data_IF_189932046575
#
_entry.id   IF_189932046575
#
_cell.length_a   1.000
_cell.length_b   1.000
_cell.length_c   1.000
_cell.angle_alpha   90.00
_cell.angle_beta   90.00
_cell.angle_gamma   90.00
#
_symmetry.space_group_name_H-M   'P 1'
#
loop_
_entity.id
_entity.type
_entity.pdbx_description
1 polymer ?
#
# COMPACT_ATOMS: atom_id res chain seq x y z
N UNK A 1 -58.95 30.85 -27.77
CA UNK A 1 -58.47 30.87 -26.67
C UNK A 1 -57.31 29.62 -26.88
N UNK A 2 -56.26 29.85 -27.13
CA UNK A 2 -55.03 29.13 -27.07
C UNK A 2 -54.44 28.80 -25.88
N UNK A 3 -54.55 27.39 -24.94
CA UNK A 3 -54.14 27.46 -23.91
C UNK A 3 -52.14 26.97 -24.28
N UNK A 4 -51.27 27.94 -23.48
CA UNK A 4 -50.18 27.54 -23.59
C UNK A 4 -50.10 26.31 -22.24
N UNK A 5 -49.43 25.11 -23.32
CA UNK A 5 -48.56 24.16 -22.16
C UNK A 5 -47.38 24.49 -21.71
N UNK A 6 -47.31 24.87 -20.53
CA UNK A 6 -45.90 25.35 -19.78
C UNK A 6 -45.41 24.18 -19.17
N UNK A 7 -44.27 23.77 -20.17
CA UNK A 7 -43.47 22.30 -20.35
C UNK A 7 -42.83 22.88 -18.69
N UNK A 8 -42.68 22.69 -17.50
CA UNK A 8 -41.63 22.98 -16.30
C UNK A 8 -40.96 21.82 -16.89
N UNK A 9 -39.17 22.53 -16.98
CA UNK A 9 -38.17 21.53 -16.46
C UNK A 9 -37.81 20.98 -15.55
N UNK A 10 -38.10 19.59 -15.31
CA UNK A 10 -37.88 19.14 -14.05
C UNK A 10 -36.02 18.97 -13.56
N UNK A 11 -35.85 20.06 -12.86
CA UNK A 11 -34.32 19.64 -12.39
C UNK A 11 -34.03 18.57 -12.52
N UNK A 12 -32.73 17.97 -12.81
CA UNK A 12 -31.67 17.05 -12.99
C UNK A 12 -31.70 16.51 -11.69
N UNK A 13 -31.79 15.74 -11.19
CA UNK A 13 -30.80 15.36 -9.50
C UNK A 13 -29.54 14.97 -9.96
N UNK A 14 -28.89 15.55 -8.88
CA UNK A 14 -27.66 15.50 -8.70
C UNK A 14 -26.92 14.24 -9.13
N UNK A 15 -25.82 14.32 -9.82
CA UNK A 15 -24.74 13.18 -9.90
C UNK A 15 -24.39 12.58 -9.09
N UNK A 16 -25.03 11.22 -8.87
CA UNK A 16 -24.97 10.25 -7.62
C UNK A 16 -23.14 10.28 -7.90
N UNK A 17 -22.61 10.83 -6.31
CA UNK A 17 -21.55 10.51 -6.50
C UNK A 17 -20.71 9.15 -6.47
N UNK A 18 -19.87 8.80 -7.19
CA UNK A 18 -19.83 8.01 -7.59
C UNK A 18 -18.63 7.41 -6.84
N UNK A 19 -18.55 5.74 -5.84
CA UNK A 19 -18.14 5.17 -4.78
C UNK A 19 -16.60 6.08 -5.43
N UNK A 20 -15.40 6.56 -3.80
CA UNK A 20 -14.85 6.45 -4.40
C UNK A 20 -13.63 5.19 -5.17
N UNK A 21 -13.02 5.25 -5.91
CA UNK A 21 -11.88 4.41 -6.22
C UNK A 21 -10.87 4.50 -5.17
N UNK A 22 -10.49 2.77 -5.16
CA UNK A 22 -9.71 2.48 -3.44
C UNK A 22 -8.76 1.55 -4.40
N UNK A 23 -6.94 2.27 -3.92
CA UNK A 23 -5.89 1.29 -4.24
C UNK A 23 -5.51 0.73 -2.86
N UNK A 24 -5.02 -0.68 -2.75
CA UNK A 24 -4.71 -1.55 -1.91
C UNK A 24 -3.33 -1.65 -1.79
N UNK A 25 -2.29 -0.52 -1.95
CA UNK A 25 -0.59 -1.02 -2.24
C UNK A 25 -0.13 -0.80 -1.00
N UNK A 26 0.54 -2.49 -1.61
CA UNK A 26 1.56 -2.89 -0.24
C UNK A 26 2.91 -3.13 -0.85
N UNK A 27 3.92 -3.21 0.56
CA UNK A 27 5.39 -3.76 0.31
C UNK A 27 5.30 -4.98 1.44
N UNK A 28 5.24 -6.42 0.47
CA UNK A 28 5.77 -7.37 1.78
C UNK A 28 6.42 -8.08 1.61
N UNK A 29 7.04 -9.09 2.79
CA UNK A 29 8.31 -10.05 2.67
C UNK A 29 8.14 -11.32 3.14
N UNK A 30 7.90 -12.10 2.44
CA UNK A 30 7.70 -13.65 3.05
C UNK A 30 9.90 -14.14 3.57
N UNK A 31 9.39 -14.92 4.06
CA UNK A 31 11.18 -15.74 3.97
C UNK A 31 11.15 -15.71 5.64
N UNK A 32 12.33 -15.59 6.02
CA UNK A 32 12.80 -15.17 7.85
C UNK A 32 12.16 -13.83 8.14
N UNK A 33 11.06 -13.82 8.90
CA UNK A 33 10.70 -12.94 9.88
C UNK A 33 11.28 -12.03 10.87
N UNK A 34 12.07 -13.23 11.62
CA UNK A 34 12.63 -12.89 13.15
C UNK A 34 13.98 -13.78 13.12
N UNK A 35 14.94 -13.44 13.55
CA UNK A 35 16.45 -14.48 14.18
C UNK A 35 15.63 -14.70 15.13
N UNK A 36 14.97 -15.89 15.54
CA UNK A 36 14.38 -16.70 16.99
C UNK A 36 15.38 -16.23 18.19
N UNK A 37 15.99 -16.10 18.20
CA UNK A 37 17.16 -16.50 19.34
C UNK A 37 17.55 -14.94 19.98
N UNK A 38 16.77 -13.69 19.09
CA UNK A 38 16.61 -12.54 19.77
C UNK A 38 15.55 -12.06 19.83
N UNK A 39 14.24 -12.29 19.53
CA UNK A 39 12.68 -12.55 19.70
C UNK A 39 12.59 -11.17 21.10
N UNK A 40 12.67 -10.50 21.32
CA UNK A 40 12.28 -10.16 23.26
C UNK A 40 10.90 -11.01 23.34
N UNK A 41 10.69 -11.99 24.27
CA UNK A 41 9.67 -12.69 24.64
C UNK A 41 8.31 -11.74 24.91
N UNK A 42 7.21 -11.72 24.83
CA UNK A 42 5.85 -10.90 24.80
C UNK A 42 5.84 -9.70 23.81
N UNK A 43 7.10 -9.91 22.85
CA UNK A 43 6.63 -8.77 21.89
C UNK A 43 5.76 -9.00 20.67
N UNK A 44 5.30 -8.27 20.13
CA UNK A 44 4.45 -8.54 18.59
C UNK A 44 5.41 -9.68 17.59
N UNK A 45 6.54 -8.95 17.80
CA UNK A 45 7.75 -9.56 16.61
C UNK A 45 7.55 -11.13 17.12
N UNK A 46 7.86 -11.47 18.14
CA UNK A 46 8.21 -13.03 19.07
C UNK A 46 7.03 -13.52 18.53
N UNK A 47 5.76 -13.28 18.38
CA UNK A 47 4.79 -14.31 17.58
C UNK A 47 4.71 -14.73 16.22
N UNK A 48 5.37 -13.74 15.57
CA UNK A 48 6.05 -14.27 13.86
C UNK A 48 7.15 -14.41 13.73
N UNK A 49 7.81 -15.06 14.87
CA UNK A 49 9.56 -15.64 14.43
C UNK A 49 9.29 -16.95 13.86
N UNK A 50 10.24 -16.87 12.73
CA UNK A 50 10.32 -18.49 11.62
C UNK A 50 10.16 -17.95 10.75
N UNK A 51 9.65 -18.53 9.75
CA UNK A 51 10.03 -18.71 8.34
C UNK A 51 7.92 -18.36 7.85
N UNK A 52 7.91 -17.28 7.50
CA UNK A 52 6.32 -17.20 6.81
C UNK A 52 6.56 -16.78 5.32
N UNK A 53 5.29 -17.81 4.48
CA UNK A 53 5.16 -18.15 2.94
C UNK A 53 4.31 -16.94 2.58
N UNK A 54 4.01 -16.36 3.24
CA UNK A 54 3.45 -15.29 3.10
C UNK A 54 3.11 -14.39 3.87
N UNK A 55 3.35 -12.63 3.60
CA UNK A 55 3.98 -11.92 4.40
C UNK A 55 2.48 -10.89 5.16
N UNK A 56 2.86 -10.92 6.78
CA UNK A 56 1.87 -10.14 7.16
C UNK A 56 1.07 -9.17 6.37
N UNK A 57 1.64 -8.31 5.17
CA UNK A 57 1.34 -7.20 5.25
C UNK A 57 0.68 -7.38 4.17
N UNK A 58 1.29 -8.32 3.13
CA UNK A 58 0.04 -9.03 2.38
C UNK A 58 -1.19 -9.30 2.31
N UNK A 59 -0.95 -10.33 3.89
CA UNK A 59 -2.37 -11.11 4.00
C UNK A 59 -3.10 -9.51 4.67
N UNK A 60 -3.02 -8.95 5.52
CA UNK A 60 -3.39 -7.96 5.70
C UNK A 60 -4.11 -6.40 4.52
N UNK A 61 -3.46 -6.51 3.57
CA UNK A 61 -3.80 -6.25 2.52
C UNK A 61 -5.19 -7.18 1.27
N UNK A 62 -5.15 -8.27 1.65
CA UNK A 62 -5.95 -8.90 0.71
C UNK A 62 -7.37 -8.46 2.03
N UNK A 63 -7.43 -8.43 2.95
CA UNK A 63 -8.37 -8.30 4.10
C UNK A 63 -9.35 -6.82 3.80
N UNK A 64 -8.22 -5.93 3.28
CA UNK A 64 -8.51 -4.81 3.12
C UNK A 64 -9.55 -4.62 1.67
N UNK A 65 -8.57 -5.03 0.98
CA UNK A 65 -9.31 -5.49 -0.97
C UNK A 65 -10.91 -5.80 -0.84
N UNK A 66 -10.76 -7.12 0.05
CA UNK A 66 -11.91 -7.52 0.46
C UNK A 66 -12.79 -6.69 0.80
N UNK A 67 -12.64 -6.20 1.66
CA UNK A 67 -13.97 -5.20 2.43
C UNK A 67 -13.88 -3.74 1.46
N UNK A 68 -13.20 -3.23 1.01
CA UNK A 68 -13.35 -2.30 0.40
C UNK A 68 -13.69 -2.26 -0.85
N UNK A 69 -13.90 -3.50 -1.60
CA UNK A 69 -13.64 -3.57 -3.17
C UNK A 69 -12.31 -3.31 -3.90
N UNK A 70 -11.06 -2.52 -3.41
CA UNK A 70 -10.21 -2.27 -4.31
C UNK A 70 -9.10 -2.73 -4.69
N UNK A 71 -8.60 -2.41 -5.98
CA UNK A 71 -7.52 -3.14 -6.73
C UNK A 71 -6.65 -3.31 -5.30
N UNK A 72 -5.73 -4.39 -5.60
CA UNK A 72 -4.64 -4.84 -5.46
C UNK A 72 -3.19 -4.50 -5.89
N UNK A 73 -2.37 -3.84 -5.58
CA UNK A 73 -0.88 -3.62 -5.98
C UNK A 73 0.19 -4.10 -5.01
N UNK A 74 0.90 -4.89 -5.58
CA UNK A 74 2.39 -4.88 -4.85
C UNK A 74 3.30 -4.46 -4.90
N UNK A 75 3.83 -3.89 -4.28
CA UNK A 75 4.72 -2.83 -4.45
C UNK A 75 6.57 -4.07 -4.22
N UNK A 76 7.11 -3.67 -5.54
CA UNK A 76 8.00 -4.74 -5.61
C UNK A 76 9.24 -4.00 -6.26
N UNK A 77 10.43 -4.15 -5.89
CA UNK A 77 11.55 -3.39 -5.98
C UNK A 77 12.72 -4.37 -7.61
N UNK A 78 13.16 -4.03 -8.11
CA UNK A 78 13.63 -4.62 -9.21
C UNK A 78 14.86 -5.56 -8.84
N UNK A 79 15.39 -5.02 -7.77
CA UNK A 79 16.17 -5.95 -7.09
C UNK A 79 15.57 -6.05 -5.22
N UNK A 80 14.97 -7.85 -5.80
CA UNK A 80 14.26 -7.98 -4.63
C UNK A 80 14.92 -8.02 -3.56
N UNK A 81 14.14 -7.93 -1.96
CA UNK A 81 14.94 -8.30 -0.70
C UNK A 81 15.18 -9.55 -0.03
N UNK A 82 16.15 -9.85 0.11
CA UNK A 82 16.17 -11.33 0.37
C UNK A 82 15.42 -11.88 1.44
N UNK A 83 15.35 -13.31 1.35
CA UNK A 83 14.43 -14.14 2.52
C UNK A 83 15.03 -14.35 3.47
N UNK A 84 16.66 -13.75 3.73
CA UNK A 84 17.43 -13.97 5.08
C UNK A 84 16.98 -12.79 5.54
N UNK A 85 16.74 -13.04 6.73
CA UNK A 85 16.58 -11.76 7.67
C UNK A 85 17.51 -10.92 8.03
N UNK A 86 18.81 -11.41 8.51
CA UNK A 86 20.00 -10.25 8.70
C UNK A 86 20.61 -9.44 7.25
N UNK A 87 20.42 -10.09 5.79
CA UNK A 87 21.07 -9.46 5.12
C UNK A 87 19.62 -8.41 4.69
N UNK A 88 18.63 -8.96 5.06
CA UNK A 88 17.47 -8.04 4.24
C UNK A 88 17.63 -6.68 5.63
N UNK A 89 18.22 -6.81 6.42
CA UNK A 89 18.54 -5.82 7.43
C UNK A 89 18.92 -5.04 7.07
N UNK A 90 20.20 -5.26 6.79
CA UNK A 90 21.70 -4.89 6.36
C UNK A 90 21.66 -3.95 5.40
N UNK A 91 20.60 -4.48 4.26
CA UNK A 91 20.34 -3.67 2.96
C UNK A 91 19.01 -2.50 3.42
N UNK A 92 18.15 -2.95 3.89
CA UNK A 92 17.11 -1.75 4.58
C UNK A 92 17.87 -0.84 5.50
N UNK A 93 19.15 -0.78 6.64
CA UNK A 93 19.94 0.03 6.93
C UNK A 93 20.98 0.92 6.00
N UNK A 94 21.32 0.02 4.79
CA UNK A 94 22.00 0.66 4.15
C UNK A 94 21.05 1.79 3.16
N UNK A 95 19.90 1.47 2.77
CA UNK A 95 19.32 2.19 1.82
C UNK A 95 18.95 3.56 2.60
N UNK A 96 18.38 3.44 4.35
CA UNK A 96 18.29 4.52 5.08
C UNK A 96 19.57 5.09 5.45
N UNK A 97 20.62 4.71 5.92
CA UNK A 97 21.85 5.34 5.82
C UNK A 97 22.36 6.69 4.13
N UNK A 98 21.79 6.36 3.02
CA UNK A 98 21.96 6.77 2.01
C UNK A 98 20.76 7.50 1.62
N UNK A 99 19.80 7.64 1.87
CA UNK A 99 18.66 8.14 1.50
C UNK A 99 17.74 7.29 0.11
N UNK A 100 18.50 5.91 -0.01
CA UNK A 100 18.10 5.41 -1.39
C UNK A 100 16.59 5.44 -1.82
N UNK A 101 16.92 5.27 -2.71
CA UNK A 101 15.16 5.31 -3.99
C UNK A 101 15.42 3.76 -4.46
N UNK A 102 15.26 2.82 -4.18
CA UNK A 102 15.22 1.40 -4.67
C UNK A 102 14.27 1.52 -5.72
N UNK A 103 14.71 1.22 -7.14
CA UNK A 103 13.93 1.11 -8.21
C UNK A 103 12.51 0.20 -8.02
N UNK A 104 11.51 0.88 -8.71
CA UNK A 104 10.39 0.07 -8.37
C UNK A 104 10.58 -0.78 -10.08
N UNK A 105 10.42 -2.47 -9.64
CA UNK A 105 9.52 -3.08 -10.80
C UNK A 105 8.84 -2.97 -11.61
N UNK A 106 7.45 -2.58 -11.43
CA UNK A 106 6.13 -2.06 -11.65
C UNK A 106 5.86 -1.15 -11.38
N UNK A 107 4.81 -0.03 -11.91
CA UNK A 107 4.14 0.99 -11.75
C UNK A 107 2.81 0.45 -12.01
N UNK A 108 1.62 1.55 -11.43
CA UNK A 108 0.59 1.99 -10.78
C UNK A 108 0.57 2.75 -12.74
N UNK A 109 -0.05 2.27 -13.58
CA UNK A 109 -0.65 2.81 -14.53
C UNK A 109 -1.31 4.02 -14.60
N UNK A 110 -2.62 3.81 -14.20
CA UNK A 110 -3.62 4.74 -13.80
C UNK A 110 -4.00 5.30 -11.97
N UNK A 111 -2.66 5.67 -11.48
CA UNK A 111 -2.94 6.05 -10.31
C UNK A 111 -3.48 7.52 -10.07
N UNK A 112 -4.03 7.96 -11.42
CA UNK A 112 -4.63 9.10 -11.40
C UNK A 112 -6.39 9.03 -11.11
N UNK A 113 -7.11 7.50 -11.20
CA UNK A 113 -8.16 7.47 -11.30
C UNK A 113 -8.78 7.00 -9.65
N UNK A 114 -7.78 6.62 -8.42
CA UNK A 114 -7.74 6.11 -7.80
C UNK A 114 -8.07 7.48 -6.60
N UNK A 115 -9.07 7.52 -5.70
CA UNK A 115 -9.21 8.64 -4.75
C UNK A 115 -8.26 8.67 -3.07
N UNK A 116 -8.91 6.90 -3.25
CA UNK A 116 -8.25 6.44 -1.21
C UNK A 116 -6.87 5.29 -1.75
N UNK A 117 -5.92 5.81 -1.16
CA UNK A 117 -4.96 4.89 -1.18
C UNK A 117 -4.38 3.87 0.14
N UNK A 118 -4.67 3.28 0.36
CA UNK A 118 -3.70 2.21 1.26
C UNK A 118 -2.61 1.95 0.94
N UNK A 119 -1.44 2.20 2.29
CA UNK A 119 -0.15 2.01 1.44
C UNK A 119 0.11 1.22 2.93
N UNK A 120 0.48 -0.45 2.67
CA UNK A 120 0.98 -1.50 3.53
C UNK A 120 2.13 -1.38 3.63
N UNK A 121 3.16 -1.56 4.51
CA UNK A 121 4.56 -1.81 5.06
C UNK A 121 4.92 -2.10 6.47
N UNK A 122 6.00 -3.42 6.15
CA UNK A 122 6.63 -3.79 7.53
C UNK A 122 7.21 -2.51 8.26
N UNK A 123 7.51 -2.42 9.29
CA UNK A 123 8.63 -1.36 9.81
C UNK A 123 10.02 -2.13 9.60
N UNK A 124 10.89 -1.43 9.34
CA UNK A 124 12.14 -1.76 9.66
C UNK A 124 13.19 -0.91 9.83
N UNK A 125 13.71 -1.00 10.89
CA UNK A 125 14.41 -0.03 11.75
C UNK A 125 13.99 1.06 12.28
N UNK A 126 12.84 1.05 12.51
CA UNK A 126 11.74 1.91 13.24
C UNK A 126 11.33 2.59 12.19
N UNK A 127 11.21 2.65 10.69
CA UNK A 127 10.35 3.49 10.17
C UNK A 127 10.33 2.61 8.67
N UNK A 128 9.34 3.18 7.87
CA UNK A 128 8.86 2.41 6.49
C UNK A 128 9.95 1.99 5.87
N UNK A 129 10.18 0.98 4.64
CA UNK A 129 10.71 0.61 3.74
C UNK A 129 11.10 1.78 2.65
N UNK A 130 12.36 2.03 2.01
CA UNK A 130 12.66 3.24 1.02
C UNK A 130 11.66 2.73 0.24
N UNK A 131 11.55 1.71 -0.45
CA UNK A 131 11.01 1.49 -1.80
C UNK A 131 9.48 2.40 -1.33
N UNK A 132 9.12 2.64 -0.10
CA UNK A 132 7.69 2.70 -0.26
C UNK A 132 7.89 4.70 -0.38
N UNK A 133 8.64 4.65 -0.19
CA UNK A 133 8.98 6.56 -0.54
C UNK A 133 9.39 6.51 -1.91
N UNK A 134 10.51 5.71 -2.68
CA UNK A 134 10.03 5.32 -3.90
C UNK A 134 8.65 5.24 -4.94
N UNK A 135 7.87 4.51 -4.31
CA UNK A 135 6.46 4.32 -4.64
C UNK A 135 5.60 6.04 -4.16
N UNK A 136 5.91 6.40 -3.31
CA UNK A 136 4.98 7.83 -3.11
C UNK A 136 5.10 8.97 -3.56
N UNK A 137 7.00 8.83 -3.98
CA UNK A 137 7.68 10.07 -4.84
C UNK A 137 7.03 9.70 -6.39
N UNK A 138 6.66 8.64 -6.50
CA UNK A 138 6.55 8.33 -8.44
C UNK A 138 5.31 9.02 -8.62
N UNK A 139 4.69 8.84 -8.34
CA UNK A 139 3.04 9.74 -8.22
C UNK A 139 2.09 10.94 -7.89
N UNK A 140 1.70 11.75 -8.60
CA UNK A 140 0.84 12.92 -7.99
C UNK A 140 -0.61 12.28 -7.01
N UNK A 141 0.36 12.50 -5.78
CA UNK A 141 -0.68 12.62 -4.39
C UNK A 141 -1.70 13.52 -3.92
N UNK A 142 -1.78 14.98 -4.65
CA UNK A 142 -2.73 15.63 -4.40
C UNK A 142 -4.37 15.52 -4.71
N UNK A 143 -4.87 15.59 -3.57
CA UNK A 143 -6.11 15.48 -2.96
C UNK A 143 -6.53 13.93 -3.00
N UNK A 144 -5.99 12.94 -3.16
CA UNK A 144 -5.90 11.75 -2.50
C UNK A 144 -5.71 11.46 -1.48
N UNK A 145 -7.01 10.42 -0.75
CA UNK A 145 -6.66 10.32 0.66
C UNK A 145 -5.35 9.14 0.86
N UNK A 146 -4.22 8.83 1.76
CA UNK A 146 -3.99 7.93 2.26
C UNK A 146 -4.09 7.44 3.04
N UNK A 147 -3.85 6.09 3.62
CA UNK A 147 -4.24 5.69 4.95
C UNK A 147 -2.82 4.02 4.74
N UNK A 148 -2.07 4.82 5.93
CA UNK A 148 -0.92 3.57 6.27
C UNK A 148 -1.59 2.63 7.45
N UNK A 149 -1.41 1.03 6.77
CA UNK A 149 -1.28 -0.07 7.69
C UNK A 149 -0.02 -0.73 7.36
#
# INVERSE_FOLDING_TARGET
>A
MMLALLCAAIPSFAEEDAAPRVLVAFLSRAGENYNVGTAKEGSASASYAGYIETGNTAMMAVLIAEATGGDLFEITTVAPYPEDYATMLRIAQEEIDTDARPELAVKVENMADYDVIFIGYPIWHGQMPQAIYTFMESYDLIGKTIIPF
#
